data_IF_206386868785
#
_entry.id   IF_206386868785
#
_cell.length_a   1.000
_cell.length_b   1.000
_cell.length_c   1.000
_cell.angle_alpha   90.00
_cell.angle_beta   90.00
_cell.angle_gamma   90.00
#
_symmetry.space_group_name_H-M   'P 1'
#
loop_
_entity.id
_entity.type
_entity.pdbx_description
1 polymer ?
#
# COMPACT_ATOMS: atom_id res chain seq x y z
N UNK A 1 3.67 -25.14 -6.54
CA UNK A 1 4.37 -25.22 -5.30
C UNK A 1 5.05 -23.55 -5.32
N UNK A 2 5.89 -22.86 -5.76
CA UNK A 2 6.54 -21.90 -5.65
C UNK A 2 5.77 -20.15 -5.78
N UNK A 3 4.87 -20.37 -6.44
CA UNK A 3 3.93 -19.70 -5.78
C UNK A 3 3.16 -19.57 -4.46
N UNK A 4 2.43 -20.88 -4.13
CA UNK A 4 2.13 -21.39 -2.59
C UNK A 4 3.29 -20.58 -1.44
N UNK A 5 4.55 -20.55 -1.87
CA UNK A 5 5.62 -20.49 -0.72
C UNK A 5 5.68 -18.93 -0.77
N UNK A 6 5.72 -18.51 -1.79
CA UNK A 6 5.82 -16.83 -1.73
C UNK A 6 4.61 -15.95 -1.23
N UNK A 7 3.30 -16.66 -1.47
CA UNK A 7 2.50 -16.11 -0.76
C UNK A 7 2.21 -16.23 1.21
N UNK A 8 2.77 -17.33 1.12
CA UNK A 8 3.34 -18.13 2.48
C UNK A 8 4.40 -17.08 3.24
N UNK A 9 5.18 -16.59 2.30
CA UNK A 9 5.95 -15.93 2.95
C UNK A 9 5.43 -14.19 2.93
N UNK A 10 4.80 -14.09 2.11
CA UNK A 10 4.59 -12.77 2.21
C UNK A 10 3.38 -12.60 3.43
N UNK A 11 2.85 -13.58 3.32
CA UNK A 11 2.04 -13.59 4.87
C UNK A 11 2.42 -13.62 6.14
N UNK A 12 3.44 -14.29 6.00
CA UNK A 12 4.18 -14.06 7.73
C UNK A 12 5.05 -12.85 8.22
N UNK A 13 5.55 -12.31 6.53
CA UNK A 13 5.95 -11.11 6.75
C UNK A 13 5.18 -9.73 7.26
N UNK A 14 4.40 -9.91 6.97
CA UNK A 14 3.02 -9.14 6.49
C UNK A 14 2.58 -9.20 8.56
N UNK A 15 2.70 -10.46 9.09
CA UNK A 15 2.25 -10.67 10.02
C UNK A 15 3.73 -10.58 11.22
N UNK A 16 5.06 -10.23 10.44
CA UNK A 16 6.09 -9.85 11.45
C UNK A 16 6.14 -7.79 11.11
N UNK A 17 5.78 -7.41 10.36
CA UNK A 17 5.34 -5.94 9.86
C UNK A 17 4.22 -5.80 11.31
N UNK A 18 3.23 -6.48 11.53
CA UNK A 18 2.33 -6.45 12.43
C UNK A 18 2.84 -6.27 13.98
N UNK A 19 3.68 -7.69 13.95
CA UNK A 19 4.63 -7.62 15.05
C UNK A 19 5.68 -6.99 15.95
N UNK A 20 5.82 -6.49 14.61
CA UNK A 20 7.36 -5.72 14.98
C UNK A 20 6.72 -3.90 15.81
N UNK A 21 5.53 -3.89 14.57
CA UNK A 21 5.00 -2.40 15.25
C UNK A 21 4.41 -2.42 16.45
N UNK A 22 3.96 -3.77 17.06
CA UNK A 22 2.92 -4.17 18.14
C UNK A 22 4.08 -3.91 19.10
N UNK A 23 5.31 -4.93 18.84
CA UNK A 23 6.35 -4.71 20.17
C UNK A 23 6.81 -3.53 20.33
N UNK A 24 7.09 -2.42 19.33
CA UNK A 24 7.90 -1.14 19.82
C UNK A 24 6.49 -0.07 20.04
N UNK A 25 5.10 -0.31 19.72
CA UNK A 25 4.66 0.78 19.92
C UNK A 25 3.84 0.62 21.17
N UNK A 26 4.71 -0.39 22.85
CA UNK A 26 4.59 -0.47 23.74
C UNK A 26 4.04 0.04 24.92
N UNK A 27 2.86 1.57 24.44
CA UNK A 27 2.35 2.58 24.97
C UNK A 27 0.85 2.56 24.49
N UNK A 28 -0.24 1.95 25.24
CA UNK A 28 -1.56 2.15 24.56
C UNK A 28 -2.20 3.08 23.49
N UNK A 29 -1.90 4.67 24.20
CA UNK A 29 -2.12 5.70 23.60
C UNK A 29 -1.69 5.93 22.33
N UNK A 30 -0.22 5.48 22.44
CA UNK A 30 0.79 5.82 20.54
C UNK A 30 0.26 4.74 19.86
N UNK A 31 -0.46 3.52 19.90
CA UNK A 31 -0.84 2.57 19.28
C UNK A 31 -1.79 2.61 18.58
N UNK A 32 -3.13 3.36 20.03
CA UNK A 32 -4.25 3.51 19.25
C UNK A 32 -4.34 4.58 18.23
N UNK A 33 -3.66 5.68 18.90
CA UNK A 33 -3.50 7.31 17.56
C UNK A 33 -2.95 6.33 16.40
N UNK A 34 -2.33 5.50 15.90
CA UNK A 34 -1.35 5.00 15.12
C UNK A 34 -2.49 4.25 14.38
N UNK A 35 -3.09 3.35 14.90
CA UNK A 35 -3.91 2.44 14.39
C UNK A 35 -5.64 3.19 13.99
N UNK A 36 -5.87 4.03 14.35
CA UNK A 36 -7.06 4.80 14.42
C UNK A 36 -6.52 5.22 12.95
N UNK A 37 -5.34 6.09 12.79
CA UNK A 37 -4.88 7.15 11.85
C UNK A 37 -4.90 5.83 10.25
N UNK A 38 -4.11 5.07 10.57
CA UNK A 38 -3.96 3.88 9.47
C UNK A 38 -5.15 3.37 9.01
N UNK A 39 -6.32 3.41 9.91
CA UNK A 39 -7.56 2.00 9.13
C UNK A 39 -8.16 2.73 8.25
N UNK A 40 -8.22 4.06 7.68
CA UNK A 40 -9.20 4.83 6.71
C UNK A 40 -7.87 4.76 5.45
N UNK A 41 -6.81 5.13 4.94
CA UNK A 41 -6.02 4.50 4.18
C UNK A 41 -5.62 3.38 3.93
N UNK A 42 -5.85 2.47 5.03
CA UNK A 42 -5.79 0.97 4.73
C UNK A 42 -6.81 0.31 4.32
N UNK A 43 -8.16 0.46 4.42
CA UNK A 43 -8.98 0.28 4.11
C UNK A 43 -9.25 0.44 2.60
N UNK A 44 -8.77 1.97 2.28
CA UNK A 44 -9.08 2.51 0.64
C UNK A 44 -7.96 1.55 -0.15
N UNK A 45 -6.69 1.42 0.28
CA UNK A 45 -5.42 0.66 -0.37
C UNK A 45 -6.44 -0.78 -0.48
N UNK A 46 -7.06 -1.96 0.70
CA UNK A 46 -7.73 -2.67 0.37
C UNK A 46 -8.66 -2.93 -1.08
N UNK A 47 -9.80 -1.97 -0.94
CA UNK A 47 -10.76 -1.80 -1.66
C UNK A 47 -9.79 -1.39 -2.94
N UNK A 48 -9.34 -0.84 -3.17
CA UNK A 48 -8.04 -0.34 -4.30
C UNK A 48 -7.82 -1.71 -5.42
N UNK A 49 -7.08 -2.71 -4.14
CA UNK A 49 -6.39 -3.90 -4.31
C UNK A 49 -7.68 -5.07 -4.94
N UNK A 50 -8.55 -5.00 -4.42
CA UNK A 50 -10.00 -6.13 -4.78
C UNK A 50 -10.27 -5.46 -5.91
N UNK A 51 -10.45 -4.15 -6.02
CA UNK A 51 -11.67 -3.81 -7.43
C UNK A 51 -10.39 -3.63 -8.63
N UNK A 52 -9.36 -3.75 -8.19
CA UNK A 52 -8.22 -3.64 -9.54
C UNK A 52 -8.09 -5.14 -9.88
N UNK A 53 -8.17 -6.03 -9.09
CA UNK A 53 -8.15 -7.86 -9.52
C UNK A 53 -8.90 -8.07 -10.20
N UNK A 54 -10.44 -7.65 -9.88
CA UNK A 54 -11.80 -7.92 -10.45
C UNK A 54 -12.16 -7.23 -11.72
N UNK A 55 -11.15 -6.20 -12.23
CA UNK A 55 -11.58 -5.56 -13.49
C UNK A 55 -10.34 -5.29 -14.24
N UNK A 56 -9.21 -4.98 -13.48
CA UNK A 56 -7.75 -5.08 -14.42
C UNK A 56 -7.43 -6.34 -14.93
N UNK A 57 -7.40 -7.70 -13.84
CA UNK A 57 -6.92 -8.39 -14.59
C UNK A 57 -7.86 -8.78 -16.12
N UNK A 58 -8.83 -9.35 -15.65
CA UNK A 58 -10.30 -9.12 -16.91
C UNK A 58 -9.49 -8.23 -18.49
N UNK A 59 -9.59 -7.26 -18.21
CA UNK A 59 -9.71 -5.71 -18.70
C UNK A 59 -7.80 -6.46 -20.02
N UNK A 60 -6.66 -6.64 -19.27
CA UNK A 60 -5.51 -7.08 -19.32
C UNK A 60 -5.77 -8.14 -20.54
N UNK A 61 -6.37 -9.13 -19.95
CA UNK A 61 -6.46 -10.81 -20.57
C UNK A 61 -7.15 -10.85 -21.56
N UNK A 62 -8.07 -9.77 -21.49
CA UNK A 62 -8.81 -9.47 -22.94
C UNK A 62 -8.00 -8.67 -23.65
N UNK A 63 -7.40 -7.55 -23.65
CA UNK A 63 -6.66 -7.10 -24.60
C UNK A 63 -5.17 -7.67 -25.18
N UNK A 64 -4.63 -8.59 -24.18
CA UNK A 64 -3.49 -9.55 -24.57
C UNK A 64 -4.03 -10.39 -25.54
N UNK A 65 -5.44 -10.94 -25.01
CA UNK A 65 -6.04 -12.12 -26.68
C UNK A 65 -6.59 -11.44 -27.78
N UNK A 66 -6.64 -10.21 -27.94
CA UNK A 66 -7.29 -9.79 -28.96
C UNK A 66 -6.37 -8.50 -29.51
N UNK A 67 -5.54 -8.12 -29.34
CA UNK A 67 -4.50 -7.02 -29.65
C UNK A 67 -3.81 -7.48 -29.76
N UNK A 68 -2.67 -6.16 -30.45
CA UNK A 68 -1.05 -6.56 -30.91
C UNK A 68 -0.48 -6.29 -29.63
N UNK A 69 0.77 -6.42 -29.26
CA UNK A 69 1.63 -6.09 -28.79
C UNK A 69 1.68 -4.64 -28.41
N UNK A 70 1.76 -3.62 -29.06
CA UNK A 70 1.69 -2.24 -28.99
C UNK A 70 0.73 -1.75 -28.50
N UNK A 71 -0.88 -2.22 -28.71
CA UNK A 71 -2.26 -1.86 -28.30
C UNK A 71 -2.29 -2.27 -27.00
N UNK A 72 -1.32 -3.89 -26.62
CA UNK A 72 -1.09 -3.68 -25.13
C UNK A 72 -0.10 -2.62 -24.04
N UNK A 73 0.48 -1.93 -24.44
CA UNK A 73 1.79 -1.18 -24.25
C UNK A 73 0.70 0.27 -24.12
N UNK A 74 -0.26 0.38 -25.18
CA UNK A 74 -0.98 1.28 -24.92
C UNK A 74 -2.12 1.66 -24.07
N UNK A 75 -2.74 0.31 -23.66
CA UNK A 75 -3.78 0.10 -22.67
C UNK A 75 -3.33 0.14 -21.27
N UNK A 76 -1.58 -0.22 -21.06
CA UNK A 76 -1.35 -0.34 -19.88
C UNK A 76 -0.69 0.86 -19.83
N UNK A 77 0.08 1.66 -20.51
CA UNK A 77 0.01 3.30 -20.20
C UNK A 77 -1.35 4.13 -19.70
N UNK A 78 -2.08 3.96 -20.37
CA UNK A 78 -3.53 4.00 -19.94
C UNK A 78 -4.17 4.61 -18.88
N UNK A 79 -4.13 2.72 -18.10
CA UNK A 79 -4.62 1.91 -17.06
C UNK A 79 -3.52 2.71 -16.17
N UNK A 80 -2.45 2.88 -15.94
CA UNK A 80 -1.19 3.30 -15.15
C UNK A 80 -1.27 4.73 -14.88
N UNK A 81 -1.96 5.78 -15.92
CA UNK A 81 -2.36 6.81 -15.55
C UNK A 81 -3.49 6.98 -15.32
N UNK A 82 -4.12 6.53 -15.44
CA UNK A 82 -5.84 6.78 -15.01
C UNK A 82 -5.70 6.29 -13.13
N UNK A 83 -4.71 5.33 -13.03
CA UNK A 83 -4.97 4.71 -11.68
C UNK A 83 -3.69 5.91 -10.64
N UNK A 84 -2.70 6.32 -11.19
CA UNK A 84 -1.64 7.13 -10.84
C UNK A 84 -2.66 8.50 -10.55
N UNK A 85 -3.63 9.16 -11.64
CA UNK A 85 -4.30 10.35 -11.52
C UNK A 85 -5.81 9.75 -10.37
N UNK A 86 -6.18 8.59 -10.09
CA UNK A 86 -7.10 8.30 -9.56
C UNK A 86 -6.80 8.07 -8.18
N UNK A 87 -5.51 7.64 -7.70
CA UNK A 87 -4.68 7.26 -6.56
C UNK A 87 -4.34 8.85 -5.83
N UNK A 88 -4.14 9.18 -6.98
CA UNK A 88 -3.70 10.97 -6.53
C UNK A 88 -4.85 11.63 -6.14
N UNK A 89 -5.54 11.72 -7.11
CA UNK A 89 -7.03 12.41 -6.07
C UNK A 89 -7.92 11.88 -4.84
N UNK A 90 -7.54 10.37 -4.54
CA UNK A 90 -7.77 9.66 -3.31
C UNK A 90 -6.80 9.95 -2.12
N UNK A 91 -5.73 10.37 -2.68
CA UNK A 91 -4.85 10.68 -1.58
C UNK A 91 -5.27 11.94 -1.13
N UNK A 92 -4.97 12.93 -2.05
CA UNK A 92 -5.45 14.58 -1.76
C UNK A 92 -6.80 14.60 -1.08
N UNK A 93 -7.56 13.87 -1.48
CA UNK A 93 -9.44 13.92 -0.82
C UNK A 93 -9.24 13.75 0.39
N UNK A 94 -8.54 12.44 0.97
CA UNK A 94 -8.33 12.11 1.94
C UNK A 94 -7.67 12.42 2.79
N UNK A 95 -6.32 12.45 2.70
CA UNK A 95 -5.93 13.93 3.81
C UNK A 95 -6.42 15.44 3.87
N UNK A 96 -7.02 16.03 2.99
CA UNK A 96 -7.94 17.07 3.25
C UNK A 96 -8.86 16.67 4.22
N UNK A 97 -9.47 15.26 3.91
CA UNK A 97 -11.25 14.71 4.95
C UNK A 97 -10.26 14.62 6.36
N UNK A 98 -8.94 14.03 6.58
CA UNK A 98 -8.40 13.25 7.43
C UNK A 98 -9.03 14.15 8.76
N UNK A 99 -8.72 15.41 9.19
CA UNK A 99 -9.72 16.41 10.53
C UNK A 99 -10.37 15.50 10.49
N UNK A 100 -11.27 15.42 9.24
CA UNK A 100 -13.04 15.57 9.85
C UNK A 100 -13.19 13.64 9.96
N UNK A 101 -12.40 13.06 9.72
CA UNK A 101 -12.00 11.52 9.87
C UNK A 101 -11.72 11.32 11.33
N UNK A 102 -10.65 11.66 11.47
CA UNK A 102 -10.15 11.10 12.64
C UNK A 102 -10.89 11.79 13.87
N UNK A 103 -11.94 12.92 14.13
CA UNK A 103 -12.91 13.61 14.62
C UNK A 103 -14.04 12.57 14.87
N UNK A 104 -14.63 11.87 13.79
CA UNK A 104 -15.52 10.54 13.55
C UNK A 104 -15.18 9.58 14.38
N UNK A 105 -14.21 8.55 13.77
CA UNK A 105 -13.80 7.60 14.02
C UNK A 105 -13.13 7.76 15.62
N UNK A 106 -12.92 8.78 16.32
CA UNK A 106 -12.02 8.27 17.64
C UNK A 106 -12.50 10.38 18.06
N UNK A 107 -13.72 10.15 18.37
CA UNK A 107 -14.46 11.42 19.53
C UNK A 107 -13.28 11.77 20.44
N UNK A 108 -13.37 10.81 21.51
CA UNK A 108 -12.89 10.67 22.56
C UNK A 108 -11.40 10.72 23.10
N UNK A 109 -10.49 10.79 21.78
CA UNK A 109 -9.11 11.56 21.70
C UNK A 109 -9.04 12.92 22.36
N UNK A 110 -7.71 12.94 23.36
CA UNK A 110 -7.45 13.90 23.45
C UNK A 110 -7.12 15.05 22.45
N UNK A 111 -7.03 16.29 22.96
CA UNK A 111 -6.45 17.39 21.49
C UNK A 111 -5.28 17.07 20.61
N UNK A 112 -4.37 16.64 21.67
CA UNK A 112 -3.09 16.24 20.93
C UNK A 112 -2.78 15.30 19.92
N UNK A 113 -3.68 14.70 20.51
CA UNK A 113 -4.36 13.02 20.07
C UNK A 113 -4.68 13.10 18.58
N UNK A 114 -5.79 13.63 18.92
CA UNK A 114 -6.17 14.30 17.43
C UNK A 114 -5.22 15.08 16.20
N UNK A 115 -4.74 15.66 16.47
CA UNK A 115 -3.74 16.44 16.28
C UNK A 115 -2.74 15.38 15.75
N UNK A 116 -2.02 14.57 16.30
CA UNK A 116 -0.87 13.65 15.80
C UNK A 116 -1.75 12.57 14.74
N UNK A 117 -3.03 12.06 15.13
CA UNK A 117 -3.31 10.99 14.30
C UNK A 117 -4.12 11.69 12.92
N UNK A 118 -4.25 13.41 13.13
CA UNK A 118 -4.52 13.59 11.87
C UNK A 118 -3.63 13.70 11.02
N UNK A 119 -2.12 14.21 11.64
CA UNK A 119 -0.62 14.72 10.72
C UNK A 119 -0.52 12.80 10.00
N UNK A 120 -0.40 11.78 10.88
CA UNK A 120 -0.36 10.70 10.49
C UNK A 120 -1.29 10.13 9.19
N UNK A 121 -2.49 10.23 9.53
CA UNK A 121 -3.56 9.91 8.50
C UNK A 121 -3.08 10.29 7.47
N UNK A 122 -2.77 11.98 7.28
CA UNK A 122 -2.84 12.72 5.83
C UNK A 122 -1.37 11.91 5.76
N UNK A 123 -0.10 12.00 5.78
CA UNK A 123 0.87 10.94 5.68
C UNK A 123 0.62 9.59 4.90
N UNK A 124 -0.04 8.59 5.89
CA UNK A 124 -0.41 7.71 5.39
C UNK A 124 -1.39 7.90 4.17
N UNK A 125 -1.84 8.83 3.58
CA UNK A 125 -3.18 9.04 2.95
C UNK A 125 -1.72 8.86 1.35
N UNK A 126 -0.64 9.49 1.44
CA UNK A 126 0.22 9.51 0.48
C UNK A 126 0.89 8.06 0.01
N UNK A 127 0.80 7.23 1.01
CA UNK A 127 0.61 5.72 0.48
C UNK A 127 -0.28 4.84 -0.22
N UNK A 128 -1.06 5.63 -0.41
CA UNK A 128 -2.26 5.34 -1.39
C UNK A 128 -1.80 5.28 -2.96
N UNK A 129 -1.08 6.47 -3.66
CA UNK A 129 -0.23 6.44 -4.43
C UNK A 129 0.10 5.84 -5.49
N UNK A 130 1.21 5.02 -4.29
CA UNK A 130 2.72 4.39 -4.96
C UNK A 130 1.77 2.63 -5.27
N UNK A 131 0.91 2.59 -3.78
CA UNK A 131 -0.17 1.74 -3.52
C UNK A 131 -0.93 1.08 -4.72
N UNK A 132 -1.80 2.06 -5.42
CA UNK A 132 -2.56 1.97 -6.66
C UNK A 132 -1.78 1.80 -8.24
N UNK A 133 -0.45 2.62 -8.36
CA UNK A 133 0.22 2.12 -8.95
C UNK A 133 0.74 0.68 -9.20
N UNK A 134 0.94 0.27 -8.07
CA UNK A 134 1.59 -1.06 -8.17
C UNK A 134 0.57 -2.38 -8.40
N UNK A 135 -0.70 -1.93 -7.91
CA UNK A 135 -2.04 -2.90 -8.39
C UNK A 135 -2.21 -3.00 -9.75
N UNK A 136 -1.45 -1.64 -10.41
CA UNK A 136 -1.90 -1.65 -11.80
C UNK A 136 -0.68 -2.95 -12.98
N UNK A 137 0.70 -2.64 -11.90
CA UNK A 137 1.49 -3.58 -12.55
C UNK A 137 1.86 -4.80 -11.83
N UNK A 138 0.91 -5.26 -10.99
CA UNK A 138 0.32 -6.69 -10.36
C UNK A 138 -0.81 -7.15 -11.15
N UNK A 139 -1.86 -6.34 -11.62
CA UNK A 139 -2.96 -7.11 -12.58
C UNK A 139 -2.11 -7.27 -13.72
N UNK A 140 -1.56 -6.31 -14.28
CA UNK A 140 -0.27 -6.35 -15.79
C UNK A 140 0.02 -8.11 -15.51
N UNK A 141 0.85 -8.14 -14.84
CA UNK A 141 1.61 -9.66 -14.68
C UNK A 141 0.96 -10.69 -14.69
N UNK A 142 -0.20 -10.62 -13.65
CA UNK A 142 -1.20 -12.05 -13.41
C UNK A 142 -1.94 -12.18 -14.56
N UNK A 143 -1.64 -11.19 -15.90
CA UNK A 143 -2.82 -11.31 -16.70
C UNK A 143 -1.66 -11.97 -18.11
N UNK A 144 -0.57 -11.89 -17.85
CA UNK A 144 0.67 -12.69 -18.41
C UNK A 144 0.62 -14.00 -17.83
N UNK A 145 -0.06 -14.28 -16.62
CA UNK A 145 0.26 -15.56 -16.31
C UNK A 145 1.64 -15.58 -15.68
N UNK A 146 2.31 -14.43 -15.65
CA UNK A 146 3.62 -14.47 -14.83
C UNK A 146 3.22 -14.52 -13.29
N UNK A 147 2.82 -15.15 -12.47
CA UNK A 147 2.29 -15.84 -11.19
C UNK A 147 3.65 -15.08 -10.24
N UNK A 148 4.30 -16.09 -10.91
CA UNK A 148 5.71 -16.12 -9.06
C UNK A 148 6.69 -14.83 -9.06
N UNK A 149 6.74 -14.02 -9.98
CA UNK A 149 6.83 -12.33 -10.26
C UNK A 149 6.06 -11.56 -9.52
N UNK A 150 4.50 -12.02 -9.66
CA UNK A 150 3.86 -11.30 -9.07
C UNK A 150 3.81 -11.62 -7.39
N UNK A 151 4.22 -12.56 -7.03
CA UNK A 151 4.12 -12.98 -5.35
C UNK A 151 5.63 -12.63 -4.88
N UNK A 152 6.63 -12.90 -5.83
CA UNK A 152 7.88 -12.53 -4.73
C UNK A 152 7.78 -10.64 -4.41
N UNK A 153 6.99 -9.83 -5.18
CA UNK A 153 6.70 -8.75 -4.81
C UNK A 153 6.33 -8.35 -3.62
N UNK A 154 5.68 -9.04 -3.37
CA UNK A 154 5.29 -8.46 -1.74
C UNK A 154 6.02 -9.00 -0.86
N UNK A 155 7.18 -10.12 -0.70
CA UNK A 155 8.22 -10.55 0.22
C UNK A 155 8.93 -9.04 0.09
N UNK A 156 9.59 -8.54 -1.06
CA UNK A 156 10.47 -6.96 -0.91
C UNK A 156 9.72 -6.55 -0.10
N UNK A 157 8.69 -6.12 -0.08
CA UNK A 157 7.81 -4.92 0.33
C UNK A 157 7.82 -5.48 2.03
N UNK A 158 7.43 -6.02 2.53
CA UNK A 158 7.20 -6.42 3.51
C UNK A 158 8.69 -6.37 4.29
N UNK A 159 9.05 -7.25 3.68
CA UNK A 159 10.97 -7.15 4.42
C UNK A 159 11.38 -5.45 4.32
N UNK A 160 11.53 -4.86 3.96
CA UNK A 160 11.66 -3.30 3.56
C UNK A 160 11.27 -2.39 4.91
N UNK A 161 9.62 -2.44 4.64
CA UNK A 161 8.76 -2.21 5.96
C UNK A 161 9.40 -2.84 7.15
N UNK A 162 10.04 -3.68 7.66
CA UNK A 162 9.97 -4.49 8.88
C UNK A 162 11.85 -4.21 8.96
N UNK A 163 12.81 -3.87 7.81
CA UNK A 163 14.24 -3.45 8.11
C UNK A 163 14.20 -1.87 8.61
N UNK A 164 13.19 -0.59 7.29
CA UNK A 164 13.15 0.22 7.93
C UNK A 164 12.37 0.41 9.74
N UNK A 165 11.20 -0.34 10.06
CA UNK A 165 10.67 0.17 11.40
C UNK A 165 11.86 -0.73 12.53
N UNK A 166 13.05 -1.52 11.84
CA UNK A 166 13.39 -2.21 13.12
C UNK A 166 14.64 -0.97 13.34
N UNK A 167 15.51 -0.03 12.12
CA UNK A 167 16.31 0.53 12.01
C UNK A 167 16.22 1.50 12.31
N UNK A 168 14.79 2.46 11.87
CA UNK A 168 14.66 3.69 11.82
C UNK A 168 13.47 4.38 12.69
N UNK A 169 13.15 3.54 13.82
CA UNK A 169 12.69 3.07 14.74
C UNK A 169 12.32 4.33 16.21
N UNK A 170 14.04 4.09 16.30
CA UNK A 170 14.60 4.76 17.84
C UNK A 170 14.88 6.35 17.00
N UNK A 171 15.41 6.34 16.09
CA UNK A 171 15.49 7.66 15.46
C UNK A 171 13.83 8.70 15.22
N UNK A 172 13.12 7.89 14.56
CA UNK A 172 11.86 8.62 14.11
C UNK A 172 10.54 8.38 14.84
N UNK A 173 10.96 7.06 15.43
CA UNK A 173 9.52 7.07 16.58
C UNK A 173 8.21 6.38 15.45
N UNK A 174 7.15 6.61 15.69
CA UNK A 174 5.73 6.76 14.60
C UNK A 174 5.87 6.73 13.06
N UNK A 175 6.66 8.00 13.15
CA UNK A 175 7.23 8.54 10.98
C UNK A 175 8.22 7.09 10.80
N UNK A 176 8.57 6.69 11.74
CA UNK A 176 9.62 5.47 10.74
C UNK A 176 8.44 4.59 10.09
N UNK A 177 7.39 4.43 10.91
CA UNK A 177 6.41 3.11 10.04
C UNK A 177 5.65 3.60 8.75
N UNK A 178 5.51 4.97 8.76
CA UNK A 178 4.94 5.43 7.24
C UNK A 178 5.92 5.64 6.40
N UNK A 179 7.56 6.08 6.37
CA UNK A 179 8.66 6.00 5.62
C UNK A 179 8.61 4.45 5.76
N UNK A 180 8.76 3.79 6.19
CA UNK A 180 8.66 2.68 5.71
C UNK A 180 7.99 1.52 5.11
N UNK A 181 7.16 2.32 5.15
CA UNK A 181 5.66 1.77 3.90
C UNK A 181 5.78 2.54 2.61
N UNK A 182 6.25 3.80 2.62
CA UNK A 182 6.31 4.36 1.68
C UNK A 182 7.91 4.39 1.12
N UNK A 183 8.69 3.79 1.53
CA UNK A 183 10.14 3.68 0.51
C UNK A 183 9.76 1.81 0.55
N UNK A 184 9.22 0.98 1.32
CA UNK A 184 8.94 -0.29 0.99
C UNK A 184 8.08 -0.40 -0.45
N UNK A 185 6.96 0.66 -0.39
CA UNK A 185 6.46 0.41 -1.91
C UNK A 185 7.04 1.11 -3.03
N UNK A 186 7.58 2.06 -2.41
CA UNK A 186 8.54 3.02 -3.99
C UNK A 186 9.46 1.35 -4.31
N UNK A 187 10.40 1.31 -3.36
CA UNK A 187 11.25 0.09 -3.80
C UNK A 187 10.80 -1.13 -4.55
N UNK A 188 9.41 -1.52 -4.39
CA UNK A 188 8.59 -2.62 -4.85
C UNK A 188 8.07 -1.71 -6.47
N UNK A 189 7.84 -0.75 -6.39
CA UNK A 189 7.38 -0.31 -7.67
C UNK A 189 8.52 -0.03 -8.47
N UNK A 190 10.18 0.36 -7.97
CA UNK A 190 11.71 0.32 -9.13
C UNK A 190 11.48 -0.96 -9.22
N UNK A 191 11.23 -2.38 -8.24
CA UNK A 191 11.70 -3.45 -8.92
C UNK A 191 10.71 -3.98 -9.74
N UNK A 192 9.50 -3.73 -9.44
CA UNK A 192 8.00 -3.96 -10.76
C UNK A 192 8.51 -3.24 -12.38
N UNK A 193 9.14 -1.78 -11.82
CA UNK A 193 9.17 -1.02 -13.39
C UNK A 193 10.28 -1.62 -13.76
N UNK A 194 11.08 -2.01 -13.22
CA UNK A 194 12.55 -2.87 -13.86
C UNK A 194 12.28 -4.37 -14.76
N UNK A 195 11.11 -4.69 -14.73
CA UNK A 195 10.58 -6.14 -15.63
C UNK A 195 10.56 -5.65 -16.75
#
# INVERSE_FOLDING_TARGET
MVVGVFSLLGSLTGILVETSIAARLSLSRSSDTFYVAFTVPYVIVNMLNATGQFSLVPFFSTLDARHSAAEMWRGFSYAVNMLFLGSSAIAIAGAAAAPWVIRGIAPGFSAPQKELATELCQWLFLIVIPAGLLEGFRCFLLSQRRFALSSASGFFRNATVVLCVLLAFERYGIYSIVLGYFAGLSLQLAVLAAQ
#
